data_IF_961850537495
#
_entry.id   IF_961850537495
#
_cell.length_a   1.000
_cell.length_b   1.000
_cell.length_c   1.000
_cell.angle_alpha   90.00
_cell.angle_beta   90.00
_cell.angle_gamma   90.00
#
_symmetry.space_group_name_H-M   'P 1'
#
loop_
_entity.id
_entity.type
_entity.pdbx_description
1 polymer ?
#
# COMPACT_ATOMS: atom_id res chain seq x y z
N UNK A 1 50.56 -9.42 9.32
CA UNK A 1 49.45 -8.43 8.00
C UNK A 1 48.54 -8.17 8.11
N UNK A 2 47.80 -7.78 7.79
CA UNK A 2 46.17 -7.36 7.34
C UNK A 2 45.86 -7.38 6.84
N UNK A 3 44.68 -8.16 6.00
CA UNK A 3 44.85 -8.58 4.54
C UNK A 3 43.56 -6.83 4.65
N UNK A 4 43.87 -6.34 3.13
CA UNK A 4 42.51 -5.55 2.77
C UNK A 4 41.62 -5.91 2.84
N UNK A 5 40.19 -5.55 2.45
CA UNK A 5 38.81 -5.86 2.92
C UNK A 5 38.57 -6.72 1.49
N UNK A 6 39.36 -6.16 0.43
CA UNK A 6 38.67 -6.52 -1.04
C UNK A 6 38.93 -8.10 -1.18
N UNK A 7 40.65 -8.16 -1.24
CA UNK A 7 41.39 -9.80 -0.53
C UNK A 7 40.90 -10.23 0.01
N UNK A 8 40.22 -10.04 1.69
CA UNK A 8 39.79 -10.66 2.40
C UNK A 8 38.52 -11.57 2.01
N UNK A 9 38.02 -10.37 1.27
CA UNK A 9 36.14 -11.19 0.56
C UNK A 9 36.46 -11.71 -0.40
N UNK A 10 37.24 -12.00 -1.03
CA UNK A 10 37.65 -13.19 -2.46
C UNK A 10 38.29 -13.98 -1.79
N UNK A 11 39.20 -14.18 -0.85
CA UNK A 11 39.54 -15.46 0.38
C UNK A 11 38.75 -16.46 0.69
N UNK A 12 37.63 -15.55 1.40
CA UNK A 12 36.34 -16.15 2.03
C UNK A 12 35.62 -16.61 0.85
N UNK A 13 35.29 -15.83 -0.51
CA UNK A 13 34.63 -16.81 -1.35
C UNK A 13 35.14 -18.18 -1.43
N UNK A 14 36.59 -17.85 -1.72
CA UNK A 14 37.06 -19.25 -1.63
C UNK A 14 36.80 -20.35 -0.66
N UNK A 15 37.33 -19.98 0.40
CA UNK A 15 37.55 -20.85 1.68
C UNK A 15 36.36 -21.34 1.91
N UNK A 16 35.28 -20.45 1.77
CA UNK A 16 33.67 -21.01 2.10
C UNK A 16 33.17 -22.18 0.78
N UNK A 17 33.42 -21.97 -0.23
CA UNK A 17 33.13 -22.15 -1.36
C UNK A 17 31.91 -21.43 -1.87
N UNK A 18 31.68 -20.36 -1.53
CA UNK A 18 30.42 -19.74 -2.14
C UNK A 18 29.72 -19.55 -3.48
N UNK A 19 28.49 -20.14 -3.51
CA UNK A 19 27.99 -19.97 -4.97
C UNK A 19 26.97 -18.81 -5.44
N UNK A 20 26.73 -18.16 -4.40
CA UNK A 20 26.16 -16.95 -4.69
C UNK A 20 26.21 -16.02 -3.71
N UNK A 21 26.63 -15.05 -4.17
CA UNK A 21 26.35 -13.89 -3.80
C UNK A 21 25.54 -12.31 -4.14
N UNK A 22 24.94 -11.73 -3.09
CA UNK A 22 24.09 -10.46 -3.88
C UNK A 22 25.12 -8.88 -3.19
N UNK A 23 25.62 -7.98 -3.65
CA UNK A 23 25.66 -6.89 -3.07
C UNK A 23 25.26 -5.52 -3.73
N UNK A 24 25.24 -4.35 -2.23
CA UNK A 24 24.94 -2.83 -3.06
C UNK A 24 25.64 -2.63 -4.58
N UNK A 25 25.21 -1.89 -5.41
CA UNK A 25 25.97 -1.30 -6.50
C UNK A 25 27.80 -0.44 -6.16
N UNK A 26 27.51 0.34 -5.15
CA UNK A 26 28.39 0.87 -5.18
C UNK A 26 29.68 -0.30 -4.47
N UNK A 27 29.63 -1.36 -4.27
CA UNK A 27 30.51 -2.37 -4.37
C UNK A 27 30.71 -3.41 -5.48
N UNK A 28 30.45 -2.96 -6.71
CA UNK A 28 30.06 -3.34 -7.61
C UNK A 28 32.03 -3.53 -8.21
N UNK A 29 32.91 -2.71 -8.00
CA UNK A 29 34.52 -2.45 -8.28
C UNK A 29 35.36 -3.23 -7.75
N UNK A 30 34.80 -3.46 -5.75
CA UNK A 30 35.23 -4.78 -4.95
C UNK A 30 35.06 -5.69 -5.07
N UNK A 31 33.49 -6.31 -5.48
CA UNK A 31 33.34 -7.32 -5.97
C UNK A 31 34.00 -8.19 -7.72
N UNK A 32 34.56 -6.56 -8.53
CA UNK A 32 35.41 -7.62 -9.47
C UNK A 32 36.90 -7.88 -8.91
N UNK A 33 37.44 -7.22 -7.69
CA UNK A 33 38.30 -7.48 -7.38
C UNK A 33 38.63 -8.89 -6.37
N UNK A 34 37.18 -8.84 -6.08
CA UNK A 34 37.44 -10.34 -5.06
C UNK A 34 37.00 -11.70 -5.88
N UNK A 35 36.58 -11.07 -6.62
CA UNK A 35 36.73 -12.41 -7.86
C UNK A 35 37.75 -12.73 -8.50
N UNK A 36 38.20 -11.72 -8.71
CA UNK A 36 39.62 -12.06 -9.16
C UNK A 36 40.42 -12.44 -8.12
N UNK A 37 40.71 -12.15 -7.26
CA UNK A 37 41.65 -13.27 -6.03
C UNK A 37 40.60 -14.60 -5.93
N UNK A 38 39.52 -14.75 -5.87
CA UNK A 38 39.01 -15.90 -6.06
C UNK A 38 39.87 -17.06 -6.93
N UNK A 39 39.09 -16.37 -8.31
CA UNK A 39 40.18 -17.30 -9.53
C UNK A 39 41.39 -17.49 -9.42
N UNK A 40 42.43 -16.83 -8.69
CA UNK A 40 43.98 -16.92 -8.21
C UNK A 40 44.12 -17.82 -7.36
N UNK A 41 43.02 -18.05 -6.63
CA UNK A 41 43.15 -18.96 -5.58
C UNK A 41 42.69 -20.33 -5.75
N UNK A 42 42.11 -20.39 -6.64
CA UNK A 42 42.15 -21.44 -7.77
C UNK A 42 40.24 -21.51 -7.53
N UNK A 43 39.51 -20.81 -7.06
CA UNK A 43 38.07 -20.87 -6.83
C UNK A 43 37.16 -20.77 -8.15
N UNK A 44 35.98 -20.42 -8.20
CA UNK A 44 35.02 -19.56 -8.88
C UNK A 44 34.67 -18.48 -8.52
N UNK A 45 34.47 -17.44 -9.18
CA UNK A 45 33.45 -15.72 -8.32
C UNK A 45 32.29 -16.66 -8.84
N UNK A 46 31.28 -16.27 -7.41
CA UNK A 46 30.09 -16.51 -6.99
C UNK A 46 29.01 -15.79 -8.06
N UNK A 47 27.81 -16.49 -8.49
CA UNK A 47 26.89 -15.89 -9.46
C UNK A 47 26.25 -14.70 -8.27
N UNK A 48 25.45 -13.83 -9.01
CA UNK A 48 24.87 -12.80 -8.32
C UNK A 48 24.48 -11.69 -8.63
N UNK A 49 23.96 -10.53 -8.61
CA UNK A 49 23.37 -9.69 -8.62
C UNK A 49 23.92 -8.33 -7.78
N UNK A 50 24.06 -6.93 -8.46
CA UNK A 50 24.09 -5.63 -7.58
C UNK A 50 22.81 -4.90 -7.48
N UNK A 51 22.26 -4.98 -6.32
CA UNK A 51 21.11 -4.11 -6.00
C UNK A 51 21.47 -2.98 -5.94
N UNK A 52 20.44 -1.68 -6.40
CA UNK A 52 20.17 -0.01 -5.75
C UNK A 52 19.92 -0.17 -4.87
N UNK A 53 20.56 1.09 -4.61
CA UNK A 53 20.64 1.74 -3.18
C UNK A 53 19.09 2.35 -2.79
N UNK A 54 18.33 2.49 -1.64
CA UNK A 54 16.98 2.95 -1.38
C UNK A 54 17.46 4.18 -1.20
N UNK A 55 16.43 5.47 -1.86
CA UNK A 55 16.50 6.47 -1.96
C UNK A 55 15.61 7.14 -0.67
N UNK A 56 15.36 8.15 -0.05
CA UNK A 56 14.00 8.94 0.69
C UNK A 56 13.49 9.69 -0.13
N UNK A 57 12.12 10.07 0.10
CA UNK A 57 11.24 11.33 -0.62
C UNK A 57 11.71 12.07 -1.80
N UNK A 58 13.01 12.88 -1.50
CA UNK A 58 12.97 13.52 -1.75
C UNK A 58 14.88 13.12 -3.00
N UNK A 59 14.74 11.82 -3.48
CA UNK A 59 15.75 11.22 -4.30
C UNK A 59 16.82 11.50 -3.64
N UNK A 60 17.04 11.35 -2.34
CA UNK A 60 18.32 11.44 -2.02
C UNK A 60 18.70 9.93 -1.01
N UNK A 61 20.78 9.49 -1.10
CA UNK A 61 20.70 8.42 -0.76
C UNK A 61 19.96 8.28 0.64
N UNK A 62 19.47 7.49 0.96
CA UNK A 62 19.44 6.59 2.40
C UNK A 62 20.50 6.93 3.22
N UNK A 63 21.11 7.53 4.64
CA UNK A 63 22.28 6.90 5.43
C UNK A 63 21.57 7.19 7.07
N UNK A 64 21.96 6.51 7.87
CA UNK A 64 21.97 6.41 8.86
C UNK A 64 22.51 7.64 9.95
N UNK A 65 23.51 8.64 9.16
CA UNK A 65 23.32 9.40 10.01
C UNK A 65 22.92 10.77 9.69
N UNK A 66 22.04 10.59 8.65
CA UNK A 66 21.16 11.37 8.07
C UNK A 66 19.77 11.38 8.17
N UNK A 67 19.37 9.94 9.27
CA UNK A 67 18.07 9.46 9.49
C UNK A 67 16.80 9.73 8.87
N UNK A 68 16.96 9.77 7.00
CA UNK A 68 16.13 9.80 6.30
C UNK A 68 15.71 8.82 5.72
N UNK A 69 16.05 7.80 6.56
CA UNK A 69 14.73 6.49 6.06
C UNK A 69 14.21 5.96 7.14
N UNK A 70 13.74 4.65 6.76
CA UNK A 70 12.72 4.34 7.64
C UNK A 70 13.40 2.92 8.09
N UNK A 71 13.19 2.72 9.45
CA UNK A 71 13.70 1.07 9.64
C UNK A 71 12.82 0.10 9.41
N UNK A 72 13.59 -0.67 9.80
CA UNK A 72 12.63 -2.34 9.51
C UNK A 72 11.87 -2.69 10.79
N UNK A 73 11.68 -2.25 12.16
CA UNK A 73 10.96 -1.91 12.99
C UNK A 73 10.49 -0.92 12.95
N UNK A 74 10.68 0.61 12.56
CA UNK A 74 9.22 1.18 11.82
C UNK A 74 8.07 0.84 10.57
N UNK A 75 8.78 0.45 9.49
CA UNK A 75 7.83 -0.26 8.83
C UNK A 75 7.07 -1.59 9.62
N UNK A 76 7.45 -2.50 10.38
CA UNK A 76 6.37 -3.42 11.19
C UNK A 76 5.83 -3.07 12.11
N UNK A 77 5.63 -1.57 12.57
CA UNK A 77 4.75 -0.54 13.17
C UNK A 77 3.35 -0.73 12.66
N UNK A 78 3.71 -0.16 11.37
CA UNK A 78 2.82 0.11 10.29
C UNK A 78 2.16 -1.15 8.90
N UNK A 79 2.78 -2.20 9.37
CA UNK A 79 2.21 -3.54 7.87
C UNK A 79 3.07 -4.53 8.39
N UNK A 80 2.30 -5.38 7.57
CA UNK A 80 2.85 -6.50 8.05
C UNK A 80 4.48 -7.00 7.24
N UNK A 81 5.18 -8.27 7.95
CA UNK A 81 6.78 -8.22 7.55
C UNK A 81 6.45 -8.90 5.95
N UNK A 82 5.78 -9.55 5.43
CA UNK A 82 5.53 -10.37 3.83
C UNK A 82 5.09 -8.86 3.13
N UNK A 83 4.56 -7.56 3.40
CA UNK A 83 4.70 -6.56 2.54
C UNK A 83 6.13 -6.18 2.38
N UNK A 84 6.64 -5.61 3.45
CA UNK A 84 8.63 -5.41 3.34
C UNK A 84 9.20 -6.33 2.74
N UNK A 85 8.96 -7.91 2.75
CA UNK A 85 10.02 -8.56 1.91
C UNK A 85 9.65 -8.57 0.66
N UNK A 86 8.28 -8.49 0.29
CA UNK A 86 7.63 -7.94 -1.34
C UNK A 86 8.32 -6.74 -1.49
N UNK A 87 8.32 -5.37 -1.42
CA UNK A 87 9.23 -4.84 -1.05
C UNK A 87 10.75 -4.31 -1.49
N UNK A 88 11.30 -5.07 -0.33
CA UNK A 88 12.62 -5.19 -0.66
C UNK A 88 12.81 -6.09 -1.58
N UNK A 89 12.05 -7.00 -2.46
CA UNK A 89 13.11 -7.96 -3.71
C UNK A 89 12.41 -7.63 -4.74
N UNK A 90 11.35 -6.86 -4.68
CA UNK A 90 10.76 -6.37 -6.41
C UNK A 90 11.35 -5.60 -6.90
N UNK A 91 11.68 -5.69 -7.60
CA UNK A 91 12.97 -5.37 -9.02
C UNK A 91 14.03 -4.55 -8.19
N UNK A 92 14.99 -5.61 -7.52
CA UNK A 92 15.98 -5.39 -6.51
C UNK A 92 17.00 -4.69 -7.59
N UNK A 93 17.25 -4.23 -9.09
CA UNK A 93 17.72 -3.71 -9.71
C UNK A 93 17.70 -2.32 -10.06
N UNK A 94 16.16 -2.06 -9.51
CA UNK A 94 15.63 -0.98 -9.68
C UNK A 94 15.79 0.32 -8.53
N UNK A 95 16.38 1.38 -8.91
CA UNK A 95 16.29 2.43 -7.32
C UNK A 95 14.61 2.85 -6.80
N UNK A 96 14.57 2.55 -5.72
CA UNK A 96 13.36 2.52 -5.12
C UNK A 96 13.59 3.65 -3.99
N UNK A 97 12.13 4.65 -3.52
CA UNK A 97 12.14 5.19 -2.90
C UNK A 97 11.72 4.34 -1.37
N UNK A 98 12.19 4.56 0.06
CA UNK A 98 12.22 3.94 1.23
C UNK A 98 11.55 5.19 2.13
N UNK A 99 10.36 5.17 2.21
CA UNK A 99 9.95 6.62 3.51
C UNK A 99 8.56 5.92 3.85
N UNK A 100 7.64 6.55 4.35
CA UNK A 100 6.51 6.18 5.06
C UNK A 100 5.34 6.00 3.82
N UNK A 101 4.67 6.81 3.31
CA UNK A 101 4.13 6.70 2.10
C UNK A 101 3.94 5.49 1.30
N UNK A 102 4.88 4.92 1.13
CA UNK A 102 5.57 3.94 0.20
C UNK A 102 4.23 2.79 0.57
N UNK A 103 4.42 2.85 2.09
CA UNK A 103 3.80 1.46 2.94
C UNK A 103 2.51 1.02 2.62
N UNK A 104 1.47 2.12 2.51
CA UNK A 104 0.40 1.04 2.12
C UNK A 104 0.26 0.72 0.60
N UNK A 105 0.43 1.41 -0.31
CA UNK A 105 0.97 0.72 -1.90
C UNK A 105 1.42 -0.44 -1.84
N UNK A 106 2.60 -0.72 -0.96
CA UNK A 106 3.55 -1.62 -0.91
C UNK A 106 2.61 -3.29 -0.19
N UNK A 107 1.66 -2.82 0.78
CA UNK A 107 0.77 -3.88 1.53
C UNK A 107 0.11 -4.16 0.32
N UNK A 108 -0.92 -3.09 -0.78
CA UNK A 108 -1.50 -3.89 -1.60
C UNK A 108 -1.21 -4.48 -2.62
N UNK A 109 -0.09 -4.04 -3.41
CA UNK A 109 0.72 -4.57 -4.03
C UNK A 109 1.13 -6.31 -3.65
N UNK A 110 1.61 -6.32 -2.42
CA UNK A 110 1.65 -7.51 -1.67
C UNK A 110 0.14 -8.59 -2.06
N UNK A 111 -0.61 -8.42 -1.12
CA UNK A 111 -2.05 -8.51 -0.96
C UNK A 111 -2.59 -9.49 -2.61
N UNK A 112 -2.24 -8.54 -3.51
CA UNK A 112 -2.20 -8.68 -5.04
C UNK A 112 -1.55 -10.12 -5.70
N UNK A 113 -0.62 -9.87 -5.10
CA UNK A 113 0.62 -10.99 -5.80
C UNK A 113 -0.32 -12.27 -4.85
N UNK A 114 -0.45 -11.87 -3.51
CA UNK A 114 -0.88 -13.29 -2.58
C UNK A 114 -2.26 -13.28 -3.24
N UNK A 115 -3.13 -12.92 -4.10
CA UNK A 115 -4.49 -13.05 -4.14
C UNK A 115 -4.35 -14.13 -5.37
N UNK A 116 -3.34 -13.42 -6.30
CA UNK A 116 -3.10 -14.37 -7.77
C UNK A 116 -2.63 -15.86 -7.07
N UNK A 117 -1.76 -16.05 -6.57
CA UNK A 117 -1.04 -17.28 -5.82
C UNK A 117 -2.35 -18.12 -5.11
N UNK A 118 -3.06 -17.70 -4.76
CA UNK A 118 -3.89 -18.35 -3.75
C UNK A 118 -5.25 -18.79 -4.94
N UNK A 119 -5.70 -18.05 -5.14
CA UNK A 119 -6.73 -18.25 -6.54
C UNK A 119 -6.35 -19.22 -7.93
N UNK A 120 -5.30 -19.97 -8.16
CA UNK A 120 -4.68 -20.49 -8.84
C UNK A 120 -4.82 -20.01 -10.52
N UNK A 121 -4.81 -18.59 -10.49
CA UNK A 121 -4.83 -17.85 -11.83
C UNK A 121 -3.46 -17.88 -12.29
N UNK A 122 -2.67 -19.07 -12.06
CA UNK A 122 -1.32 -18.41 -12.01
C UNK A 122 -0.97 -19.98 -12.36
N UNK A 123 0.08 -20.45 -13.37
CA UNK A 123 0.41 -21.91 -13.79
C UNK A 123 1.92 -21.97 -14.12
N UNK A 124 2.59 -22.77 -14.12
CA UNK A 124 3.60 -22.97 -14.59
C UNK A 124 4.83 -21.87 -14.28
N UNK A 125 5.59 -21.62 -14.95
CA UNK A 125 6.45 -20.74 -14.96
C UNK A 125 6.01 -19.28 -14.16
N UNK A 126 4.72 -18.79 -14.35
CA UNK A 126 4.15 -17.64 -13.40
C UNK A 126 3.75 -17.70 -12.35
N UNK A 127 3.67 -19.02 -11.66
CA UNK A 127 3.65 -19.31 -10.07
C UNK A 127 5.35 -19.13 -9.38
N UNK A 128 6.22 -19.17 -10.64
CA UNK A 128 7.99 -19.10 -10.02
C UNK A 128 8.29 -17.51 -10.07
N UNK A 129 7.68 -16.89 -10.69
CA UNK A 129 7.42 -15.22 -11.11
C UNK A 129 7.08 -14.71 -9.68
N UNK A 130 6.04 -15.47 -9.43
CA UNK A 130 4.97 -14.45 -8.44
C UNK A 130 6.19 -14.76 -6.56
N UNK A 131 5.91 -13.28 -6.62
CA UNK A 131 7.12 -13.09 -5.12
C UNK A 131 6.50 -13.86 -3.92
N UNK A 132 5.15 -13.64 -4.15
CA UNK A 132 4.42 -14.11 -2.76
C UNK A 132 4.96 -16.02 -2.39
N UNK A 133 4.65 -16.71 -3.45
CA UNK A 133 5.37 -18.30 -3.70
C UNK A 133 6.47 -17.98 -2.64
N UNK A 134 7.41 -17.13 -3.05
CA UNK A 134 8.89 -17.34 -2.27
C UNK A 134 8.71 -16.61 -0.71
N UNK A 135 8.19 -15.60 -0.40
CA UNK A 135 7.36 -15.30 0.49
C UNK A 135 7.16 -16.31 1.76
N UNK A 136 5.98 -16.79 0.95
CA UNK A 136 5.42 -18.16 1.64
C UNK A 136 5.84 -19.28 1.60
N UNK A 137 7.62 -19.51 1.12
CA UNK A 137 7.98 -20.58 1.21
C UNK A 137 6.92 -21.77 0.21
N UNK A 138 6.13 -21.35 -0.35
CA UNK A 138 5.22 -22.40 -1.49
C UNK A 138 3.63 -22.38 -0.73
N UNK A 139 3.89 -22.46 0.77
CA UNK A 139 2.43 -22.15 1.09
C UNK A 139 1.36 -21.03 1.14
N UNK A 140 0.39 -21.54 1.19
CA UNK A 140 -0.74 -20.44 0.84
C UNK A 140 -0.86 -19.26 1.82
N UNK A 141 -0.53 -18.19 0.63
CA UNK A 141 -0.56 -16.71 1.13
C UNK A 141 -1.94 -16.72 2.42
N UNK A 142 -1.78 -15.77 3.03
CA UNK A 142 -3.18 -15.19 3.57
C UNK A 142 -4.37 -14.55 3.09
N UNK A 143 -5.55 -14.60 2.77
CA UNK A 143 -6.26 -13.83 2.00
C UNK A 143 -7.14 -12.57 2.98
N UNK A 144 -7.18 -11.66 2.59
CA UNK A 144 -8.29 -10.77 2.94
C UNK A 144 -9.45 -10.18 1.75
N UNK A 145 -10.60 -10.15 2.27
CA UNK A 145 -11.29 -9.55 1.15
C UNK A 145 -11.54 -7.46 0.79
N UNK A 146 -10.33 -7.20 1.77
CA UNK A 146 -10.25 -5.59 1.53
C UNK A 146 -9.11 -5.53 1.39
N UNK A 147 -8.88 -4.27 0.67
CA UNK A 147 -7.41 -3.21 0.78
C UNK A 147 -7.26 -3.02 1.93
N UNK A 148 -5.23 -2.27 1.96
CA UNK A 148 -5.39 -1.95 2.65
C UNK A 148 -5.52 -0.18 2.78
N UNK A 149 -5.77 0.10 1.72
CA UNK A 149 -5.68 1.49 1.30
C UNK A 149 -7.52 1.93 1.77
N UNK A 150 -8.55 0.71 1.32
CA UNK A 150 -9.61 0.55 2.19
C UNK A 150 -10.11 1.22 2.75
N UNK A 151 -9.18 -0.09 3.96
CA UNK A 151 -8.93 0.41 5.42
C UNK A 151 -8.60 1.37 6.16
N UNK A 152 -7.88 2.41 5.46
CA UNK A 152 -6.95 3.55 5.89
C UNK A 152 -8.47 4.60 5.36
N UNK A 153 -9.03 5.05 4.33
CA UNK A 153 -10.08 5.18 3.90
C UNK A 153 -11.47 5.40 4.83
N UNK A 154 -11.75 3.82 5.61
CA UNK A 154 -13.11 3.55 5.90
C UNK A 154 -12.12 4.50 7.68
N UNK A 155 -10.62 4.07 8.17
CA UNK A 155 -10.42 4.65 9.33
C UNK A 155 -10.87 6.30 9.36
N UNK A 156 -10.22 6.84 8.12
CA UNK A 156 -10.44 8.36 7.95
C UNK A 156 -11.76 8.93 7.64
N UNK A 157 -12.54 8.59 7.19
CA UNK A 157 -14.12 9.04 7.18
C UNK A 157 -14.49 8.36 8.58
N UNK A 158 -14.89 7.43 9.04
CA UNK A 158 -14.71 7.04 10.13
C UNK A 158 -14.58 8.11 11.48
N UNK A 159 -13.31 8.71 10.81
CA UNK A 159 -12.53 9.60 12.26
C UNK A 159 -12.21 7.72 13.29
N UNK A 160 -12.05 6.92 13.21
CA UNK A 160 -11.60 5.45 14.29
C UNK A 160 -10.40 5.42 14.21
N UNK A 161 -10.63 5.62 15.27
CA UNK A 161 -9.41 5.76 16.33
C UNK A 161 -8.92 3.97 17.14
N UNK A 162 -9.98 3.20 17.02
CA UNK A 162 -9.40 2.06 17.41
C UNK A 162 -10.16 0.51 16.37
N UNK A 163 -9.68 -0.53 16.88
CA UNK A 163 -10.24 -1.74 15.67
C UNK A 163 -11.67 -1.66 15.26
N UNK A 164 -12.47 -1.66 16.84
CA UNK A 164 -13.76 -2.40 17.13
C UNK A 164 -14.90 -1.06 16.23
N UNK A 165 -14.33 -0.15 16.17
CA UNK A 165 -15.09 0.80 15.19
C UNK A 165 -14.95 -0.25 13.50
N UNK A 166 -13.53 -0.04 13.21
CA UNK A 166 -13.40 -0.55 12.21
C UNK A 166 -14.06 -2.04 11.37
N UNK A 167 -14.15 -2.94 12.39
CA UNK A 167 -14.77 -3.85 12.67
C UNK A 167 -16.38 -4.26 12.46
N UNK A 168 -16.87 -3.09 13.03
CA UNK A 168 -17.91 -2.70 12.98
C UNK A 168 -18.89 -2.52 11.64
N UNK A 169 -18.01 -1.72 10.41
CA UNK A 169 -17.70 -1.49 9.14
C UNK A 169 -17.73 -3.03 8.35
N UNK A 170 -17.05 -3.37 8.83
CA UNK A 170 -16.51 -4.53 7.92
C UNK A 170 -17.06 -5.95 7.94
N UNK A 171 -17.38 -5.85 8.90
CA UNK A 171 -18.57 -6.83 9.29
C UNK A 171 -20.24 -7.06 8.29
N UNK A 172 -20.49 -5.65 8.08
CA UNK A 172 -21.86 -5.42 7.40
C UNK A 172 -20.92 -5.96 5.93
N UNK A 173 -19.95 -5.48 5.10
CA UNK A 173 -19.54 -6.12 3.95
C UNK A 173 -19.51 -7.80 4.22
N UNK A 174 -18.32 -8.15 4.92
CA UNK A 174 -17.90 -9.27 5.46
C UNK A 174 -18.64 -10.21 5.90
N UNK A 175 -19.98 -10.01 6.31
CA UNK A 175 -20.82 -10.69 7.27
C UNK A 175 -20.04 -12.03 8.21
N UNK A 176 -19.30 -13.35 7.76
CA UNK A 176 -18.65 -14.08 8.12
C UNK A 176 -17.40 -13.87 8.78
N UNK A 177 -16.62 -12.64 8.39
CA UNK A 177 -15.25 -11.97 8.79
C UNK A 177 -15.79 -11.74 10.45
N UNK A 178 -14.58 -12.60 11.12
CA UNK A 178 -14.54 -11.91 12.46
C UNK A 178 -12.72 -11.92 13.02
N UNK A 179 -12.41 -10.93 13.88
CA UNK A 179 -11.05 -10.74 14.27
C UNK A 179 -10.16 -12.54 14.14
N UNK A 180 -11.55 -13.36 15.01
CA UNK A 180 -10.78 -14.96 15.59
C UNK A 180 -10.65 -15.68 14.28
N UNK A 181 -11.32 -15.63 13.20
CA UNK A 181 -11.26 -16.19 11.77
C UNK A 181 -10.63 -15.54 10.55
N UNK A 182 -10.48 -14.06 10.57
CA UNK A 182 -9.71 -13.46 9.76
C UNK A 182 -8.33 -13.00 10.64
N UNK A 183 -7.54 -13.53 10.89
CA UNK A 183 -6.33 -12.98 11.65
C UNK A 183 -5.90 -11.98 10.82
N UNK A 184 -5.06 -12.06 9.87
CA UNK A 184 -4.67 -11.51 8.73
C UNK A 184 -5.03 -9.93 8.39
N UNK A 185 -5.79 -10.02 8.37
CA UNK A 185 -7.31 -8.76 8.12
C UNK A 185 -7.29 -8.17 9.48
N UNK A 186 -7.39 -8.65 10.55
CA UNK A 186 -7.27 -8.01 11.92
C UNK A 186 -6.10 -7.38 12.35
N UNK A 187 -4.72 -7.86 11.56
CA UNK A 187 -3.51 -7.26 11.52
C UNK A 187 -3.72 -6.05 10.73
N UNK A 188 -4.18 -6.30 9.55
CA UNK A 188 -3.89 -5.24 8.88
C UNK A 188 -5.19 -3.41 9.55
N UNK A 189 -6.00 -4.58 10.06
CA UNK A 189 -7.18 -3.39 10.60
C UNK A 189 -6.26 -2.50 11.96
N UNK A 190 -5.30 -3.25 12.53
CA UNK A 190 -4.82 -2.72 13.61
C UNK A 190 -3.66 -1.81 12.82
N UNK A 191 -2.92 -1.77 11.65
CA UNK A 191 -2.07 -1.16 11.23
C UNK A 191 -2.77 0.15 10.82
N UNK A 192 -3.51 -0.38 9.88
CA UNK A 192 -4.66 1.18 9.60
C UNK A 192 -4.95 1.71 10.41
N UNK A 193 -5.49 1.47 11.56
CA UNK A 193 -5.95 2.92 12.78
C UNK A 193 -4.29 3.15 13.11
N UNK A 194 -3.19 2.25 13.66
CA UNK A 194 -2.06 2.85 13.98
C UNK A 194 -1.73 4.11 12.48
N UNK A 195 -1.34 4.05 11.35
CA UNK A 195 -1.18 4.57 10.30
C UNK A 195 -2.43 5.19 10.23
N UNK A 196 -3.49 5.70 10.18
CA UNK A 196 -4.11 6.84 10.42
C UNK A 196 -3.98 7.70 11.35
N UNK A 197 -3.48 7.59 12.73
CA UNK A 197 -3.39 8.02 13.68
C UNK A 197 -2.30 8.90 13.64
N UNK A 198 -1.15 8.35 13.18
CA UNK A 198 0.50 8.80 12.71
C UNK A 198 0.27 9.71 12.03
N UNK A 199 -0.01 9.19 10.81
CA UNK A 199 0.34 10.29 9.60
C UNK A 199 -0.96 10.53 8.87
N UNK A 200 -2.10 10.04 9.01
CA UNK A 200 -3.84 10.46 8.27
C UNK A 200 -3.91 11.66 8.50
N UNK A 201 -4.51 11.16 10.42
CA UNK A 201 -4.95 12.01 10.76
C UNK A 201 -4.26 13.87 10.95
N UNK A 202 -3.27 13.92 11.32
CA UNK A 202 -2.70 15.09 11.30
C UNK A 202 -2.54 16.10 9.98
N UNK A 203 -2.59 15.27 9.01
CA UNK A 203 -2.21 16.00 7.66
C UNK A 203 -4.12 16.14 6.57
N UNK A 204 -5.10 15.88 7.59
CA UNK A 204 -6.17 15.76 7.27
C UNK A 204 -6.52 17.42 6.74
N UNK A 205 -7.11 17.97 5.68
CA UNK A 205 -7.18 19.40 5.26
C UNK A 205 -8.54 19.05 4.67
N UNK A 206 -9.88 19.37 5.13
CA UNK A 206 -11.05 19.92 4.48
C UNK A 206 -11.55 20.95 3.71
N UNK A 207 -12.14 21.21 2.80
CA UNK A 207 -12.42 22.30 2.32
C UNK A 207 -13.68 22.31 2.22
N UNK A 208 -14.84 23.16 1.73
CA UNK A 208 -15.69 23.59 1.48
C UNK A 208 -15.74 23.05 -0.01
N UNK A 209 -17.10 22.56 -0.58
CA UNK A 209 -16.93 22.50 -2.05
C UNK A 209 -17.22 23.57 -2.53
N UNK A 210 -16.95 23.77 -4.09
CA UNK A 210 -17.57 25.05 -5.06
C UNK A 210 -18.94 24.84 -5.06
N UNK A 211 -19.39 25.75 -5.92
CA UNK A 211 -20.55 25.09 -6.48
C UNK A 211 -21.17 24.29 -7.66
N UNK A 212 -20.43 23.56 -8.17
CA UNK A 212 -20.26 22.50 -8.79
C UNK A 212 -20.47 21.70 -7.95
N UNK A 213 -19.43 21.37 -7.79
CA UNK A 213 -18.70 20.34 -6.42
C UNK A 213 -20.18 19.86 -5.59
N UNK A 214 -20.33 21.07 -5.31
CA UNK A 214 -21.98 20.96 -4.47
C UNK A 214 -22.93 20.42 -4.94
N UNK A 215 -23.54 20.55 -6.12
CA UNK A 215 -24.95 20.42 -6.75
C UNK A 215 -24.57 18.70 -7.60
N UNK A 216 -22.89 18.52 -7.41
CA UNK A 216 -22.62 16.90 -7.97
C UNK A 216 -22.59 16.26 -6.68
N UNK A 217 -21.95 16.57 -5.54
CA UNK A 217 -22.45 15.99 -4.44
C UNK A 217 -23.86 15.45 -3.85
N UNK A 218 -24.63 16.49 -4.07
CA UNK A 218 -25.79 16.87 -3.55
C UNK A 218 -26.90 15.95 -4.50
N UNK A 219 -26.57 15.53 -5.80
CA UNK A 219 -27.00 14.73 -7.23
C UNK A 219 -26.79 13.12 -6.56
N UNK A 220 -25.40 13.27 -6.28
CA UNK A 220 -24.79 11.47 -5.83
C UNK A 220 -25.09 11.60 -4.35
N UNK A 221 -25.96 12.11 -3.38
CA UNK A 221 -26.35 11.59 -2.05
C UNK A 221 -27.53 11.38 -2.92
N UNK A 222 -28.51 11.85 -3.65
CA UNK A 222 -30.14 11.81 -4.08
C UNK A 222 -29.77 10.51 -4.50
N UNK A 223 -28.64 10.32 -5.71
CA UNK A 223 -28.97 8.90 -6.77
C UNK A 223 -28.64 7.69 -5.83
N UNK A 224 -27.61 7.70 -4.58
CA UNK A 224 -27.44 6.55 -3.74
C UNK A 224 -29.26 6.58 -2.99
N UNK A 225 -29.20 7.53 -2.42
CA UNK A 225 -30.58 7.30 -1.59
C UNK A 225 -31.92 6.61 -2.81
N UNK A 226 -31.96 6.28 -3.71
CA UNK A 226 -32.50 5.95 -4.94
C UNK A 226 -31.98 4.16 -5.15
N UNK A 227 -30.76 4.32 -4.75
CA UNK A 227 -30.42 2.81 -5.18
C UNK A 227 -30.82 1.73 -4.28
N UNK A 228 -31.28 0.55 -3.91
CA UNK A 228 -31.73 -0.65 -3.44
C UNK A 228 -29.93 -0.81 -2.36
N UNK A 229 -30.46 -1.06 -1.31
CA UNK A 229 -29.77 -1.40 -0.09
C UNK A 229 -28.78 -2.48 -0.08
N UNK A 230 -28.53 -3.79 -1.21
CA UNK A 230 -28.06 -4.34 -1.48
C UNK A 230 -27.53 -3.89 -3.37
N UNK A 231 -27.24 -2.76 -3.69
CA UNK A 231 -26.50 -2.68 -4.31
C UNK A 231 -25.22 -2.61 -4.99
N UNK A 232 -25.14 -3.83 -5.99
CA UNK A 232 -23.48 -4.11 -6.12
C UNK A 232 -22.46 -2.92 -6.37
N UNK A 233 -21.30 -3.07 -6.27
CA UNK A 233 -19.94 -2.76 -6.83
C UNK A 233 -20.15 -1.53 -7.58
N UNK A 234 -20.59 -2.51 -8.78
CA UNK A 234 -20.72 -1.72 -10.11
C UNK A 234 -22.15 -0.52 -10.42
N UNK A 235 -22.92 -0.98 -9.89
CA UNK A 235 -23.88 0.08 -9.95
C UNK A 235 -23.26 1.27 -9.17
N UNK A 236 -22.96 1.26 -7.58
CA UNK A 236 -22.40 2.45 -6.86
C UNK A 236 -21.73 3.35 -7.74
N UNK A 237 -20.32 2.64 -8.31
CA UNK A 237 -19.35 2.93 -9.11
C UNK A 237 -19.86 3.86 -10.39
N UNK A 238 -21.02 3.53 -11.08
CA UNK A 238 -21.88 3.68 -11.81
C UNK A 238 -22.32 4.88 -11.29
N UNK A 239 -22.58 5.18 -10.13
CA UNK A 239 -24.00 6.33 -9.34
C UNK A 239 -22.51 8.03 -9.41
N UNK A 240 -21.48 6.99 -8.75
CA UNK A 240 -20.59 8.27 -8.58
C UNK A 240 -20.15 8.80 -9.87
N UNK A 241 -19.69 7.67 -10.78
CA UNK A 241 -19.49 8.80 -12.36
C UNK A 241 -20.36 9.82 -12.73
N UNK A 242 -21.92 9.08 -12.70
CA UNK A 242 -22.93 9.90 -13.19
C UNK A 242 -23.24 11.10 -12.57
N UNK A 243 -23.00 10.91 -11.46
CA UNK A 243 -23.52 12.26 -10.38
C UNK A 243 -22.19 13.60 -11.00
N UNK A 244 -21.00 13.20 -11.18
CA UNK A 244 -19.78 13.65 -11.62
C UNK A 244 -20.11 14.40 -13.55
N UNK A 245 -20.60 13.77 -14.11
CA UNK A 245 -21.22 13.94 -15.53
C UNK A 245 -22.25 14.49 -15.81
N UNK A 246 -23.68 14.45 -14.93
CA UNK A 246 -24.38 14.91 -15.16
C UNK A 246 -24.55 16.49 -14.16
N UNK A 247 -23.29 16.63 -13.60
CA UNK A 247 -22.85 17.78 -12.85
C UNK A 247 -22.22 18.67 -13.62
N UNK A 248 -21.80 18.58 -15.21
CA UNK A 248 -20.49 18.93 -16.13
C UNK A 248 -19.42 18.28 -15.81
N UNK A 249 -18.48 18.09 -15.39
CA UNK A 249 -17.51 17.02 -15.32
C UNK A 249 -17.31 16.42 -16.43
N UNK A 250 -16.91 16.89 -17.70
CA UNK A 250 -16.11 15.75 -19.16
C UNK A 250 -15.12 14.56 -18.45
N UNK A 251 -15.19 14.02 -19.50
CA UNK A 251 -14.49 12.86 -18.94
C UNK A 251 -12.93 13.15 -19.01
N UNK A 252 -12.07 14.05 -19.22
CA UNK A 252 -10.68 14.64 -18.85
C UNK A 252 -11.06 15.53 -17.80
N UNK A 253 -11.70 15.84 -17.26
CA UNK A 253 -12.19 16.60 -16.00
C UNK A 253 -12.74 15.29 -14.69
N UNK A 254 -13.08 14.17 -14.89
CA UNK A 254 -13.07 13.29 -13.96
C UNK A 254 -12.51 12.87 -12.63
N UNK A 255 -11.06 13.19 -13.41
CA UNK A 255 -10.34 13.21 -12.22
C UNK A 255 -10.26 14.39 -10.92
N UNK A 256 -10.58 15.60 -11.68
CA UNK A 256 -11.30 16.52 -11.00
C UNK A 256 -12.24 16.53 -9.59
N UNK A 257 -13.27 15.61 -10.35
CA UNK A 257 -14.75 15.18 -9.80
C UNK A 257 -13.85 13.85 -8.12
N UNK A 258 -13.41 13.10 -8.62
CA UNK A 258 -12.86 12.09 -7.71
C UNK A 258 -11.86 12.77 -6.73
N UNK A 259 -10.70 14.04 -7.30
CA UNK A 259 -9.77 14.42 -6.09
C UNK A 259 -11.45 15.30 -5.38
N UNK A 260 -11.86 16.38 -5.72
CA UNK A 260 -13.23 17.08 -5.07
C UNK A 260 -13.73 15.88 -3.48
N UNK A 261 -14.73 15.15 -4.32
CA UNK A 261 -15.05 14.04 -3.21
C UNK A 261 -14.08 13.76 -2.22
N UNK A 262 -13.20 13.49 -2.39
CA UNK A 262 -11.86 12.94 -1.02
C UNK A 262 -11.44 14.23 -0.24
N UNK A 263 -11.20 15.57 -1.16
CA UNK A 263 -10.82 16.68 -0.53
C UNK A 263 -12.08 16.78 0.45
N UNK A 264 -13.63 17.20 -0.49
CA UNK A 264 -14.67 17.36 0.83
C UNK A 264 -14.96 16.11 1.93
N UNK A 265 -14.61 15.27 1.62
CA UNK A 265 -15.67 14.06 2.73
C UNK A 265 -14.87 13.37 3.17
N UNK A 266 -13.42 13.58 3.18
CA UNK A 266 -12.62 12.70 3.36
C UNK A 266 -11.23 13.23 4.36
N UNK A 267 -11.10 14.34 3.63
CA UNK A 267 -9.88 15.35 3.95
C UNK A 267 -8.81 15.28 3.35
N UNK A 268 -9.03 14.27 2.31
CA UNK A 268 -7.44 13.82 1.39
C UNK A 268 -7.66 14.36 -0.46
N UNK A 269 -6.24 14.22 -0.39
CA UNK A 269 -6.59 14.25 -2.21
C UNK A 269 -7.12 13.50 -2.84
N UNK A 270 -6.71 11.92 -2.31
CA UNK A 270 -7.06 11.13 -3.49
C UNK A 270 -7.27 9.63 -2.42
N UNK A 271 -7.90 8.62 -3.18
CA UNK A 271 -8.03 7.20 -2.51
C UNK A 271 -8.36 6.56 -3.32
N UNK A 272 -9.21 5.21 -2.87
CA UNK A 272 -9.50 3.78 -3.63
C UNK A 272 -10.66 3.95 -4.65
N UNK A 273 -11.07 3.04 -5.03
CA UNK A 273 -12.37 3.50 -5.84
C UNK A 273 -13.52 3.60 -5.20
N UNK A 274 -14.34 4.99 -4.98
CA UNK A 274 -15.09 5.55 -4.21
C UNK A 274 -16.38 4.56 -4.26
N UNK A 275 -17.11 4.12 -5.23
CA UNK A 275 -17.95 2.32 -5.03
C UNK A 275 -17.54 1.61 -4.28
N UNK A 276 -16.51 1.29 -4.14
CA UNK A 276 -16.03 0.13 -2.95
C UNK A 276 -15.88 0.84 -1.72
N UNK A 277 -15.50 2.15 -1.77
CA UNK A 277 -15.46 2.78 -0.06
C UNK A 277 -17.37 2.85 0.33
N UNK A 278 -17.99 2.98 -0.52
CA UNK A 278 -19.71 3.04 -0.20
C UNK A 278 -20.15 1.77 -0.02
N UNK A 279 -19.40 0.98 -0.67
CA UNK A 279 -19.95 -0.74 -0.08
C UNK A 279 -19.45 -1.24 0.94
N UNK A 280 -18.29 -0.61 1.72
CA UNK A 280 -17.84 -1.36 2.89
C UNK A 280 -18.49 -0.10 3.87
N UNK A 281 -18.48 1.19 3.78
CA UNK A 281 -19.02 2.17 4.63
C UNK A 281 -20.57 2.25 4.76
N UNK A 282 -21.43 2.10 3.88
CA UNK A 282 -22.33 1.92 3.63
C UNK A 282 -23.21 2.79 3.25
N UNK A 283 -23.99 3.29 2.16
CA UNK A 283 -24.96 3.77 1.59
C UNK A 283 -25.37 4.86 2.69
N UNK A 284 -26.30 4.64 3.27
CA UNK A 284 -27.02 5.67 4.57
C UNK A 284 -25.64 6.40 5.32
N UNK A 285 -24.49 5.77 5.57
CA UNK A 285 -23.47 6.03 6.41
C UNK A 285 -22.99 7.52 5.50
N UNK A 286 -22.79 6.86 3.82
CA UNK A 286 -22.33 8.07 3.00
C UNK A 286 -23.11 9.51 2.64
N UNK A 287 -24.48 8.63 2.51
CA UNK A 287 -25.19 9.84 2.44
C UNK A 287 -25.27 10.91 3.82
N UNK A 288 -25.09 10.89 4.60
CA UNK A 288 -24.98 11.31 5.91
C UNK A 288 -23.55 12.11 5.73
N UNK A 289 -22.97 11.56 5.22
CA UNK A 289 -20.98 11.81 5.16
C UNK A 289 -21.19 13.02 4.33
N UNK A 290 -22.06 12.96 3.16
CA UNK A 290 -22.08 13.76 2.07
C UNK A 290 -22.98 15.23 2.62
N UNK A 291 -23.59 14.85 3.34
CA UNK A 291 -24.98 16.31 3.51
C UNK A 291 -24.10 16.74 4.58
N UNK A 292 -23.55 16.12 5.97
CA UNK A 292 -22.52 16.97 7.47
C UNK A 292 -21.59 17.69 6.65
N UNK A 293 -21.05 17.17 4.84
CA UNK A 293 -19.95 18.08 4.64
C UNK A 293 -20.72 19.52 3.64
N UNK A 294 -21.63 19.07 2.80
CA UNK A 294 -22.41 20.40 2.32
C UNK A 294 -22.82 21.60 3.21
N UNK A 295 -23.05 20.95 4.70
CA UNK A 295 -23.26 21.68 5.97
C UNK A 295 -22.15 22.20 6.10
N UNK A 296 -21.03 22.05 6.47
CA UNK A 296 -19.71 22.87 6.52
C UNK A 296 -19.36 22.26 7.72
N UNK A 297 -19.79 20.73 8.17
CA UNK A 297 -19.31 20.58 9.42
C UNK A 297 -17.54 20.25 9.73
N UNK A 298 -17.39 19.80 8.65
CA UNK A 298 -15.91 19.11 8.59
C UNK A 298 -15.30 20.48 8.02
N UNK A 299 -15.08 21.25 7.50
CA UNK A 299 -14.32 22.91 7.42
C UNK A 299 -13.93 23.44 8.34
N UNK A 300 -15.09 23.88 8.90
CA UNK A 300 -15.32 24.34 10.96
C UNK A 300 -14.18 23.60 11.48
N UNK A 301 -14.05 22.39 11.70
CA UNK A 301 -13.16 21.77 12.50
C UNK A 301 -11.41 21.76 12.53
N UNK A 302 -11.33 22.20 11.23
CA UNK A 302 -9.84 22.54 11.10
C UNK A 302 -9.21 23.58 11.39
#
# INVERSE_FOLDING_TARGET
>A
MKAQWRPDWGMRWYALDVDYEMAGEDLISSAEIAGKVTEILGGKKPAGFHYKLFLDEHNQKISKSKGNGITVEEWLNYAPNESLAYYMYQRPTSGKKLYFDVIPKAVDEYITFADKLRTGELEGKDVLNNPAYYIHEGEEPPHTPVSFALLLNLASASNAGDAETMWGFIQKYAKDATPENAPFLDHLVSFAVKYFEDFVKPTKSYRMPDDRERAALADLANRLEALPADADLDALQTEVFSAGKENGYEKNELRDWFKAIYEVLIGQEQGPRFGAFIEIYGIDETVALIRDALEGKFAKAA
#
